data_IF_673820644638
#
_entry.id   IF_673820644638
#
_cell.length_a   1.000
_cell.length_b   1.000
_cell.length_c   1.000
_cell.angle_alpha   90.00
_cell.angle_beta   90.00
_cell.angle_gamma   90.00
#
_symmetry.space_group_name_H-M   'P 1'
#
loop_
_entity.id
_entity.type
_entity.pdbx_description
1 polymer ?
#
# COMPACT_ATOMS: atom_id res chain seq x y z
N UNK A 1 4.63 19.09 -20.93
CA UNK A 1 5.79 18.86 -19.92
C UNK A 1 6.44 17.59 -19.25
N UNK A 2 8.03 17.77 -19.18
CA UNK A 2 8.41 16.52 -19.14
C UNK A 2 8.62 15.84 -17.42
N UNK A 3 7.86 15.04 -17.70
CA UNK A 3 7.74 14.27 -16.20
C UNK A 3 8.93 13.50 -15.55
N UNK A 4 10.44 13.78 -16.60
CA UNK A 4 11.36 13.15 -15.79
C UNK A 4 12.35 14.59 -15.39
N UNK A 5 12.01 15.94 -15.53
CA UNK A 5 12.17 17.23 -14.87
C UNK A 5 11.99 17.03 -13.04
N UNK A 6 12.31 17.04 -12.50
CA UNK A 6 11.92 17.11 -10.92
C UNK A 6 11.21 18.26 -10.56
N UNK A 7 11.52 19.70 -11.14
CA UNK A 7 10.46 20.59 -10.26
C UNK A 7 9.35 20.56 -11.25
N UNK A 8 9.38 19.92 -12.45
CA UNK A 8 7.71 19.49 -12.97
C UNK A 8 7.34 18.74 -12.19
N UNK A 9 7.60 17.45 -12.08
CA UNK A 9 7.09 16.65 -11.39
C UNK A 9 6.67 16.74 -9.87
N UNK A 10 7.28 17.56 -9.20
CA UNK A 10 6.81 18.11 -8.05
C UNK A 10 5.78 19.14 -7.73
N UNK A 11 5.60 19.94 -8.97
CA UNK A 11 4.90 21.04 -9.11
C UNK A 11 3.13 20.10 -9.12
N UNK A 12 3.57 18.94 -10.79
CA UNK A 12 2.20 17.82 -10.80
C UNK A 12 1.95 17.61 -9.38
N UNK A 13 2.51 17.08 -8.78
CA UNK A 13 2.57 16.03 -7.63
C UNK A 13 1.68 17.04 -6.57
N UNK A 14 2.16 18.42 -6.43
CA UNK A 14 1.59 19.16 -5.55
C UNK A 14 0.08 19.59 -6.26
N UNK A 15 -0.22 19.52 -7.36
CA UNK A 15 -1.56 20.49 -7.95
C UNK A 15 -2.05 19.15 -7.60
N UNK A 16 -1.78 17.88 -8.11
CA UNK A 16 -2.47 16.87 -7.67
C UNK A 16 -2.65 16.64 -6.48
N UNK A 17 -2.22 16.99 -4.98
CA UNK A 17 -2.58 16.66 -3.92
C UNK A 17 -3.37 17.51 -3.45
N UNK A 18 -3.73 18.73 -4.20
CA UNK A 18 -4.75 19.93 -3.63
C UNK A 18 -6.27 18.98 -4.00
N UNK A 19 -6.06 18.54 -5.48
CA UNK A 19 -7.26 18.05 -5.78
C UNK A 19 -8.44 16.99 -4.91
N UNK A 20 -7.13 16.22 -4.21
CA UNK A 20 -7.43 14.86 -3.83
C UNK A 20 -8.76 14.80 -3.14
N UNK A 21 -9.12 15.85 -1.98
CA UNK A 21 -10.49 16.34 -1.67
C UNK A 21 -11.74 15.80 -2.28
N UNK A 22 -11.26 16.69 -3.69
CA UNK A 22 -12.50 17.31 -4.43
C UNK A 22 -12.97 15.77 -5.51
N UNK A 23 -12.33 14.90 -5.77
CA UNK A 23 -12.19 13.86 -6.25
C UNK A 23 -12.75 12.54 -5.38
N UNK A 24 -12.87 12.76 -4.49
CA UNK A 24 -13.30 11.82 -3.24
C UNK A 24 -14.73 12.33 -2.35
N UNK A 25 -16.07 11.30 -2.43
CA UNK A 25 -17.09 11.58 -2.62
C UNK A 25 -17.11 11.78 -0.90
N UNK A 26 -18.06 12.81 -1.13
CA UNK A 26 -17.92 13.59 1.10
C UNK A 26 -18.08 12.17 1.66
N UNK A 27 -19.27 11.13 1.68
CA UNK A 27 -19.61 10.47 2.03
C UNK A 27 -18.15 9.02 2.69
N UNK A 28 -17.00 8.97 2.03
CA UNK A 28 -16.42 8.10 1.85
C UNK A 28 -15.38 9.45 3.10
N UNK A 29 -14.95 10.65 3.07
CA UNK A 29 -14.20 11.49 3.93
C UNK A 29 -14.80 11.11 5.06
N UNK A 30 -16.33 11.68 5.45
CA UNK A 30 -17.00 11.63 6.41
C UNK A 30 -16.71 9.98 7.23
N UNK A 31 -16.91 9.01 6.39
CA UNK A 31 -16.38 7.82 6.49
C UNK A 31 -15.11 7.13 7.26
N UNK A 32 -13.98 8.12 6.69
CA UNK A 32 -12.57 8.17 6.88
C UNK A 32 -12.65 8.83 8.42
N UNK A 33 -13.34 10.10 8.39
CA UNK A 33 -13.00 10.88 10.00
C UNK A 33 -13.61 10.16 11.14
N UNK A 34 -14.07 9.26 11.00
CA UNK A 34 -14.91 8.43 11.99
C UNK A 34 -14.60 6.30 11.86
N UNK A 35 -13.16 6.63 11.34
CA UNK A 35 -13.19 4.95 10.94
C UNK A 35 -12.48 4.29 12.29
N UNK A 36 -11.94 5.43 13.11
CA UNK A 36 -11.56 4.45 14.62
C UNK A 36 -12.90 4.38 15.08
N UNK A 37 -13.56 4.75 15.52
CA UNK A 37 -14.81 4.80 16.18
C UNK A 37 -15.29 3.70 15.64
N UNK A 38 -15.51 3.40 14.13
CA UNK A 38 -16.13 2.49 13.54
C UNK A 38 -15.44 1.01 13.92
N UNK A 39 -14.32 1.31 13.99
CA UNK A 39 -13.66 -0.16 14.47
C UNK A 39 -13.62 -0.58 15.82
N UNK A 40 -13.77 0.40 16.62
CA UNK A 40 -13.85 -0.07 17.86
C UNK A 40 -15.50 -0.90 18.37
N UNK A 41 -16.16 -0.85 17.46
CA UNK A 41 -17.87 -1.24 16.85
C UNK A 41 -17.36 -2.64 16.37
N UNK A 42 -16.53 -2.59 15.59
CA UNK A 42 -16.26 -4.19 15.05
C UNK A 42 -15.98 -5.04 15.75
N UNK A 43 -16.70 -6.25 15.72
CA UNK A 43 -16.60 -7.82 16.22
C UNK A 43 -15.86 -8.65 15.09
N UNK A 44 -15.06 -9.79 15.54
CA UNK A 44 -14.35 -10.62 14.88
C UNK A 44 -13.25 -10.36 15.29
N UNK A 45 -12.18 -11.77 14.37
CA UNK A 45 -10.86 -11.94 14.59
C UNK A 45 -9.95 -10.53 13.50
N UNK A 46 -8.54 -9.93 14.29
CA UNK A 46 -8.16 -8.91 13.52
C UNK A 46 -7.79 -9.35 11.93
N UNK A 47 -7.62 -10.54 11.22
CA UNK A 47 -8.01 -10.74 9.89
C UNK A 47 -9.10 -10.17 9.14
N UNK A 48 -10.50 -10.86 9.86
CA UNK A 48 -11.90 -9.93 8.83
C UNK A 48 -11.63 -8.86 9.05
N UNK A 49 -11.07 -7.76 10.47
CA UNK A 49 -10.92 -6.15 10.10
C UNK A 49 -10.14 -5.68 9.64
N UNK A 50 -9.36 -6.55 9.27
CA UNK A 50 -8.06 -6.27 8.25
C UNK A 50 -8.68 -5.98 6.69
N UNK A 51 -9.58 -7.24 6.34
CA UNK A 51 -10.30 -7.25 4.98
C UNK A 51 -11.16 -6.23 5.01
N UNK A 52 -11.50 -5.48 5.66
CA UNK A 52 -13.17 -4.74 5.86
C UNK A 52 -12.11 -3.45 5.82
N UNK A 53 -11.25 -3.09 6.41
CA UNK A 53 -10.15 -2.26 5.97
C UNK A 53 -9.37 -1.92 4.62
N UNK A 54 -9.30 -2.88 4.36
CA UNK A 54 -8.73 -3.14 2.72
C UNK A 54 -10.21 -2.77 1.80
N UNK A 55 -11.05 -3.37 2.41
CA UNK A 55 -12.14 -2.58 1.11
C UNK A 55 -12.20 -1.38 1.29
N UNK A 56 -12.15 -0.85 2.58
CA UNK A 56 -12.35 1.24 2.58
C UNK A 56 -11.48 1.56 1.75
N UNK A 57 -10.09 1.02 1.99
CA UNK A 57 -9.16 1.66 1.29
C UNK A 57 -9.20 1.86 -0.32
N UNK A 58 -10.28 0.13 -0.63
CA UNK A 58 -10.12 0.07 -2.17
C UNK A 58 -11.19 1.18 -2.75
N UNK A 59 -11.57 1.45 -1.99
CA UNK A 59 -12.77 2.56 -2.02
C UNK A 59 -12.74 3.69 -2.40
N UNK A 60 -11.47 4.37 -1.14
CA UNK A 60 -10.98 5.65 -1.42
C UNK A 60 -9.88 5.27 -2.68
N UNK A 61 -9.50 5.00 -3.37
CA UNK A 61 -8.45 4.56 -3.89
C UNK A 61 -8.72 4.44 -5.14
N UNK A 62 -9.95 4.09 -5.78
CA UNK A 62 -10.67 4.02 -6.88
C UNK A 62 -10.78 4.92 -6.96
N UNK A 63 -11.20 6.22 -6.02
CA UNK A 63 -11.80 7.48 -6.35
C UNK A 63 -10.62 8.57 -6.83
N UNK A 64 -9.55 8.49 -6.30
CA UNK A 64 -7.63 9.16 -6.24
C UNK A 64 -7.68 8.57 -8.10
N UNK A 65 -8.07 7.14 -8.42
CA UNK A 65 -7.02 6.74 -9.84
C UNK A 65 -6.73 7.46 -10.59
N UNK A 66 -7.95 8.82 -10.96
CA UNK A 66 -7.50 9.92 -11.82
C UNK A 66 -6.77 10.50 -12.04
N UNK A 67 -5.83 10.81 -10.26
CA UNK A 67 -4.65 11.73 -9.83
C UNK A 67 -3.16 10.80 -9.87
N UNK A 68 -3.38 9.37 -10.18
CA UNK A 68 -2.36 8.94 -9.68
C UNK A 68 -1.98 7.75 -10.94
N UNK A 69 -0.47 7.65 -11.28
CA UNK A 69 -0.40 6.26 -11.99
C UNK A 69 -0.25 4.99 -11.81
N UNK A 70 -0.80 5.05 -10.30
CA UNK A 70 -0.55 3.75 -9.62
C UNK A 70 -1.95 2.57 -10.15
N UNK A 71 -1.85 2.11 -10.58
CA UNK A 71 -2.73 0.75 -11.17
C UNK A 71 -2.12 -0.35 -11.38
N UNK A 72 -2.86 -1.63 -11.35
CA UNK A 72 -2.50 -2.88 -11.81
C UNK A 72 -1.46 -3.08 -12.64
N UNK A 73 -0.81 -3.84 -12.63
CA UNK A 73 0.47 -3.91 -13.99
C UNK A 73 1.69 -2.11 -14.00
N UNK A 74 1.02 -1.25 -12.33
CA UNK A 74 2.52 -0.87 -12.15
C UNK A 74 3.47 -1.49 -11.07
N UNK A 75 4.61 -1.32 -11.90
CA UNK A 75 5.57 -2.55 -10.85
C UNK A 75 7.20 -1.86 -10.06
N UNK A 76 6.83 -0.65 -10.02
CA UNK A 76 8.31 0.34 -9.64
C UNK A 76 8.38 -0.37 -7.98
N UNK A 77 7.28 -0.19 -7.40
CA UNK A 77 6.91 -0.37 -5.94
C UNK A 77 7.28 -1.35 -5.62
N UNK A 78 7.75 -2.87 -6.26
CA UNK A 78 7.56 -4.16 -6.28
C UNK A 78 9.29 -4.41 -6.29
N UNK A 79 9.90 -3.15 -6.08
CA UNK A 79 11.39 -3.67 -6.06
C UNK A 79 11.78 -2.70 -4.87
N UNK A 80 10.70 -2.24 -4.05
CA UNK A 80 11.46 -1.86 -2.58
C UNK A 80 10.90 -2.71 -1.40
N UNK A 81 11.87 -2.43 -0.28
CA UNK A 81 11.15 -3.03 0.84
C UNK A 81 9.69 -2.74 0.96
N UNK A 82 9.17 -4.17 1.74
CA UNK A 82 7.52 -4.16 1.79
C UNK A 82 7.28 -5.27 3.13
N UNK A 83 7.27 -4.00 4.16
CA UNK A 83 7.24 -4.26 5.49
C UNK A 83 5.67 -5.01 5.88
N UNK A 84 5.49 -6.30 6.03
CA UNK A 84 3.80 -7.15 6.39
C UNK A 84 4.19 -8.14 7.55
N UNK A 85 3.39 -8.30 8.33
CA UNK A 85 2.82 -8.62 9.56
C UNK A 85 2.10 -9.82 9.31
N UNK A 86 1.94 -10.63 10.31
CA UNK A 86 1.32 -11.99 10.47
C UNK A 86 -0.05 -12.22 9.97
N UNK A 87 -0.70 -10.64 10.62
CA UNK A 87 -2.08 -11.12 10.00
C UNK A 87 -2.17 -10.63 8.10
N UNK A 88 -1.18 -9.99 7.43
CA UNK A 88 -1.20 -9.69 6.20
C UNK A 88 -0.90 -11.32 5.62
N UNK A 89 0.23 -12.12 6.24
CA UNK A 89 0.86 -13.26 5.70
C UNK A 89 -0.97 -13.90 5.75
N UNK A 90 -1.32 -14.14 6.75
CA UNK A 90 -2.98 -15.00 6.61
C UNK A 90 -3.62 -14.60 5.71
N UNK A 91 -3.81 -13.26 5.37
CA UNK A 91 -4.50 -13.12 4.05
C UNK A 91 -3.99 -13.16 2.64
N UNK A 92 -2.78 -13.30 2.75
CA UNK A 92 -2.17 -13.98 1.15
C UNK A 92 -2.52 -15.30 1.22
N UNK A 93 -1.78 -15.86 2.56
CA UNK A 93 -2.24 -17.74 2.18
C UNK A 93 -3.42 -17.95 1.50
N UNK A 94 -4.28 -17.21 2.41
CA UNK A 94 -5.95 -17.40 2.40
C UNK A 94 -6.45 -17.06 0.84
N UNK A 95 -5.97 -16.02 0.79
CA UNK A 95 -6.56 -15.66 -0.73
C UNK A 95 -6.04 -16.09 -1.82
N UNK A 96 -4.74 -16.30 -1.59
CA UNK A 96 -3.66 -17.09 -3.42
C UNK A 96 -3.82 -18.64 -2.89
N UNK A 97 -3.94 -19.29 -2.13
CA UNK A 97 -3.00 -20.39 -1.69
C UNK A 97 -1.32 -20.89 -1.85
N UNK A 98 -1.07 -19.45 -1.81
CA UNK A 98 0.59 -19.66 -1.65
C UNK A 98 0.52 -19.72 -0.14
N UNK A 99 1.51 -20.43 0.61
CA UNK A 99 2.44 -21.21 1.70
C UNK A 99 4.09 -19.98 1.77
N UNK A 100 3.60 -19.46 2.89
CA UNK A 100 4.88 -18.70 3.59
C UNK A 100 6.09 -19.88 3.46
N UNK A 101 7.28 -19.68 3.82
CA UNK A 101 8.45 -20.34 3.80
C UNK A 101 8.77 -21.29 5.08
N UNK A 102 8.79 -22.12 5.24
CA UNK A 102 8.70 -22.81 6.78
C UNK A 102 10.07 -22.14 7.17
N UNK A 103 10.94 -21.96 6.76
CA UNK A 103 12.04 -21.13 7.48
C UNK A 103 12.02 -20.09 7.30
N UNK A 104 11.78 -18.91 8.28
CA UNK A 104 11.89 -17.32 7.63
C UNK A 104 13.19 -17.26 7.59
N UNK A 105 13.82 -16.55 6.31
CA UNK A 105 15.44 -15.87 6.35
C UNK A 105 15.38 -14.67 7.48
N UNK A 106 16.77 -14.64 7.39
CA UNK A 106 17.58 -13.22 8.10
C UNK A 106 17.02 -12.12 7.43
N UNK A 107 17.06 -11.11 8.16
CA UNK A 107 16.59 -9.79 7.50
C UNK A 107 17.74 -9.37 6.37
N UNK A 108 17.65 -8.58 5.50
CA UNK A 108 18.99 -8.24 4.32
C UNK A 108 18.38 -7.23 3.78
N UNK A 109 19.24 -6.48 3.30
CA UNK A 109 18.89 -5.12 2.09
C UNK A 109 17.91 -5.62 1.06
N UNK A 110 16.52 -5.63 0.87
CA UNK A 110 16.19 -5.98 -0.25
C UNK A 110 15.65 -4.59 -1.21
N UNK A 111 16.11 -3.50 -0.98
CA UNK A 111 16.08 -2.38 -1.87
C UNK A 111 16.88 -3.07 -3.06
N UNK A 112 15.99 -2.48 -4.13
CA UNK A 112 15.99 -3.10 -5.79
C UNK A 112 16.05 -4.77 -5.96
N UNK A 113 15.78 -5.21 -5.14
CA UNK A 113 15.14 -6.79 -5.26
C UNK A 113 13.88 -7.14 -5.81
N UNK A 114 13.17 -7.79 -6.44
CA UNK A 114 11.86 -7.98 -7.15
C UNK A 114 11.24 -8.13 -6.17
N UNK A 115 9.89 -8.12 -5.52
CA UNK A 115 9.26 -8.84 -4.78
C UNK A 115 8.99 -10.22 -5.28
N UNK A 116 8.86 -11.23 -4.61
CA UNK A 116 8.54 -12.83 -5.19
C UNK A 116 7.13 -12.92 -5.88
N UNK A 117 5.92 -11.93 -5.35
CA UNK A 117 4.68 -11.74 -6.46
C UNK A 117 4.84 -11.41 -7.57
N UNK A 118 6.23 -10.68 -7.82
CA UNK A 118 6.24 -10.02 -9.09
C UNK A 118 6.53 -11.05 -10.65
N UNK A 119 5.20 -11.21 -11.01
CA UNK A 119 5.25 -12.09 -11.50
C UNK A 119 4.80 -11.58 -13.40
N UNK A 120 5.49 -11.74 -14.39
CA UNK A 120 5.18 -11.40 -15.80
C UNK A 120 5.31 -9.68 -15.76
N UNK A 121 5.70 -9.00 -14.85
CA UNK A 121 5.24 -7.29 -14.90
C UNK A 121 4.46 -7.22 -14.15
N UNK A 122 3.40 -8.20 -13.51
CA UNK A 122 2.75 -7.66 -12.69
C UNK A 122 2.46 -8.13 -11.40
N UNK A 123 1.66 -7.51 -10.19
CA UNK A 123 1.43 -8.03 -9.01
C UNK A 123 0.70 -9.48 -9.51
N UNK A 124 0.91 -10.38 -8.52
CA UNK A 124 0.04 -11.66 -8.64
C UNK A 124 -0.86 -11.87 -7.97
N UNK A 125 -0.85 -10.88 -6.90
CA UNK A 125 -1.57 -10.77 -5.71
C UNK A 125 -2.31 -9.52 -5.45
N UNK A 126 -2.63 -9.12 -6.84
CA UNK A 126 -2.69 -7.66 -6.34
C UNK A 126 -3.66 -7.32 -5.44
N UNK A 127 -5.24 -8.11 -5.85
CA UNK A 127 -6.60 -8.19 -5.01
C UNK A 127 -5.74 -8.56 -3.12
N UNK A 128 -5.27 -9.60 -3.18
CA UNK A 128 -4.83 -9.82 -2.04
C UNK A 128 -3.35 -9.26 -0.91
N UNK A 129 -3.09 -8.06 -2.02
CA UNK A 129 -1.77 -7.24 -1.58
C UNK A 129 -1.49 -6.04 -0.11
N UNK A 130 -0.52 -6.48 0.59
CA UNK A 130 -0.45 -5.83 2.14
C UNK A 130 -0.73 -4.38 2.06
N UNK A 131 -1.12 -3.74 3.28
CA UNK A 131 -1.51 -2.47 3.80
C UNK A 131 -0.48 -1.67 3.02
N UNK A 132 1.32 -1.61 3.20
CA UNK A 132 2.07 -1.00 2.60
C UNK A 132 1.78 -0.47 1.24
N UNK A 133 1.72 -1.83 0.17
CA UNK A 133 1.68 -2.00 -0.68
C UNK A 133 0.13 -1.09 -1.71
N UNK A 134 -0.85 -1.38 -1.00
CA UNK A 134 -2.36 -0.35 -0.93
C UNK A 134 -1.84 0.81 -0.72
N UNK A 135 -1.22 1.35 0.36
CA UNK A 135 -1.09 3.02 1.02
C UNK A 135 -0.24 3.73 -0.19
N UNK A 136 0.94 2.79 -0.51
CA UNK A 136 1.63 3.41 -1.22
C UNK A 136 1.58 4.15 -2.77
N UNK A 137 0.95 5.39 -2.58
CA UNK A 137 0.26 5.83 -4.12
C UNK A 137 0.72 7.08 -4.50
N UNK A 138 1.63 7.37 -5.21
CA UNK A 138 2.05 8.37 -6.04
C UNK A 138 1.14 9.43 -6.05
N UNK A 139 1.57 10.94 -6.30
CA UNK A 139 0.10 12.07 -6.62
C UNK A 139 1.38 12.75 -8.13
N UNK A 140 2.32 12.24 -8.45
CA UNK A 140 2.93 12.13 -9.79
C UNK A 140 2.23 11.57 -11.34
N UNK A 141 2.47 12.16 -12.16
CA UNK A 141 1.71 11.64 -13.68
C UNK A 141 2.40 10.23 -13.90
N UNK A 142 3.10 9.99 -13.32
CA UNK A 142 4.03 8.82 -14.72
C UNK A 142 4.69 8.18 -13.00
N UNK A 143 5.07 6.87 -13.07
CA UNK A 143 5.62 5.87 -12.13
C UNK A 143 7.21 6.20 -12.56
N UNK A 144 7.84 7.22 -13.32
CA UNK A 144 9.34 7.21 -12.85
C UNK A 144 10.05 7.76 -12.02
N UNK A 145 9.96 8.57 -10.82
CA UNK A 145 10.18 8.78 -9.38
C UNK A 145 9.45 7.42 -8.69
N UNK A 146 9.23 6.64 -9.11
CA UNK A 146 8.81 5.51 -8.08
C UNK A 146 10.22 4.22 -8.65
N UNK A 147 11.16 4.47 -9.33
CA UNK A 147 12.29 3.50 -9.96
C UNK A 147 13.09 3.92 -8.50
N UNK A 148 13.04 2.29 -8.13
CA UNK A 148 14.49 2.42 -6.77
C UNK A 148 15.86 3.09 -6.88
N UNK A 149 16.33 3.54 -7.93
CA UNK A 149 17.48 4.15 -8.28
C UNK A 149 17.19 5.67 -7.90
N UNK A 150 16.05 6.34 -8.12
CA UNK A 150 15.59 7.21 -7.97
C UNK A 150 14.30 7.63 -6.45
N UNK A 151 13.99 6.58 -6.17
CA UNK A 151 13.36 6.76 -5.28
C UNK A 151 14.19 7.47 -3.77
N UNK A 152 15.17 7.48 -3.68
CA UNK A 152 15.37 8.59 -2.72
C UNK A 152 16.53 9.74 -2.89
N UNK A 153 16.10 9.92 -4.49
CA UNK A 153 16.56 11.51 -4.88
C UNK A 153 15.43 12.32 -4.69
N UNK A 154 14.36 12.67 -4.19
CA UNK A 154 13.73 13.21 -4.27
C UNK A 154 12.52 12.80 -3.36
N UNK A 155 11.52 13.67 -2.81
CA UNK A 155 10.56 13.45 -2.21
C UNK A 155 9.17 13.87 -2.72
N UNK A 156 8.13 13.19 -3.13
CA UNK A 156 6.97 13.37 -3.35
C UNK A 156 6.04 13.44 -2.32
N UNK A 157 4.76 13.93 -1.87
CA UNK A 157 3.64 14.03 -1.70
C UNK A 157 3.09 12.36 -1.95
N UNK A 158 2.83 11.65 -1.04
CA UNK A 158 2.17 10.42 -0.64
C UNK A 158 0.55 10.81 -0.39
N UNK A 159 -0.13 9.82 -0.91
CA UNK A 159 -1.91 9.74 -0.17
C UNK A 159 -1.63 9.23 1.23
N UNK A 160 -2.46 10.37 2.33
CA UNK A 160 -2.14 9.29 3.17
C UNK A 160 -3.57 9.82 4.15
N UNK A 161 -4.20 8.79 4.94
CA UNK A 161 -5.49 9.13 5.55
C UNK A 161 -5.35 8.75 6.91
N UNK A 162 -5.42 9.75 7.76
CA UNK A 162 -4.51 9.62 9.14
C UNK A 162 -5.63 8.53 9.96
N UNK A 163 -6.81 8.37 9.89
CA UNK A 163 -7.69 7.54 10.50
C UNK A 163 -6.98 5.86 9.65
N UNK A 164 -7.16 6.09 8.76
CA UNK A 164 -6.99 4.32 8.23
C UNK A 164 -5.50 4.09 8.66
N UNK A 165 -4.66 5.02 9.08
CA UNK A 165 -3.39 4.26 9.27
C UNK A 165 -3.80 4.29 11.00
N UNK A 166 -4.66 4.94 11.47
CA UNK A 166 -4.47 4.64 12.81
C UNK A 166 -5.38 3.39 13.14
N UNK A 167 -6.42 2.80 12.53
CA UNK A 167 -7.03 1.63 12.47
C UNK A 167 -6.09 0.33 12.29
N UNK A 168 -5.65 0.96 11.16
CA UNK A 168 -4.47 -0.53 10.91
C UNK A 168 -3.33 -0.94 11.80
N UNK A 169 -2.75 0.28 12.75
CA UNK A 169 -1.97 -0.15 13.61
C UNK A 169 -3.02 -0.86 14.77
N UNK A 170 -3.86 -0.52 15.38
CA UNK A 170 -4.41 -0.84 16.07
C UNK A 170 -5.47 -2.57 15.80
N UNK A 171 -5.22 -2.78 14.33
CA UNK A 171 -5.36 -4.41 14.05
C UNK A 171 -3.99 -5.20 14.44
N UNK A 172 -3.10 -4.33 14.19
CA UNK A 172 -1.50 -5.02 14.15
C UNK A 172 -1.19 -5.44 15.91
N UNK A 173 -1.54 -3.91 16.44
CA UNK A 173 -1.80 -4.27 18.02
C UNK A 173 -2.95 -5.93 19.07
N UNK A 174 -3.61 -5.01 18.39
CA UNK A 174 -4.73 -6.72 18.70
C UNK A 174 -4.24 -7.61 18.30
N UNK A 175 -3.51 -8.41 17.11
CA UNK A 175 -3.36 -9.05 16.78
C UNK A 175 -1.36 -9.86 17.68
N UNK A 176 -1.22 -8.84 18.41
CA UNK A 176 0.42 -8.77 18.44
C UNK A 176 1.26 -9.29 17.51
N UNK A 177 1.14 -8.68 16.51
CA UNK A 177 1.65 -8.96 14.79
C UNK A 177 3.15 -8.30 15.00
N UNK A 178 3.94 -9.04 14.47
CA UNK A 178 5.42 -8.70 14.43
C UNK A 178 5.54 -8.33 12.79
N UNK A 179 6.36 -7.22 12.25
CA UNK A 179 6.87 -7.12 11.39
C UNK A 179 7.92 -7.63 10.65
N UNK A 180 7.78 -8.11 9.20
CA UNK A 180 8.78 -8.63 8.54
C UNK A 180 8.76 -8.13 6.81
N UNK A 181 10.03 -8.22 6.50
CA UNK A 181 9.66 -8.38 4.73
C UNK A 181 8.95 -9.05 3.94
N UNK A 182 8.53 -8.94 2.92
CA UNK A 182 7.77 -10.09 2.34
C UNK A 182 8.30 -10.66 1.46
N UNK A 183 9.94 -10.38 1.48
CA UNK A 183 10.58 -11.38 0.78
C UNK A 183 10.93 -12.63 1.81
N UNK A 184 11.32 -11.79 3.37
CA UNK A 184 11.58 -12.85 3.92
C UNK A 184 10.60 -13.89 4.41
N UNK A 185 9.25 -13.68 4.16
CA UNK A 185 8.06 -14.47 4.37
C UNK A 185 7.94 -15.53 3.23
N UNK A 186 8.24 -14.92 2.50
CA UNK A 186 7.55 -15.37 0.99
C UNK A 186 9.25 -15.62 -0.36
N UNK A 187 10.41 -15.13 -0.17
CA UNK A 187 11.03 -15.44 -0.98
C UNK A 187 12.21 -16.79 -0.88
N UNK A 188 12.20 -17.09 -1.76
CA UNK A 188 13.20 -18.30 -2.47
C UNK A 188 14.86 -17.68 -1.61
#
# INVERSE_FOLDING_TARGET
MDEQNLVTAQENASLAADKVKRVIPNYLLEKEGRLVEWYGRLKGNPRTKLLMLYGFIDEIYKAVSVLTPCKKGCTSCCHIPVSISEVEIEVIERGTGTRRNKNISHPSNYHGRPCPFLLNNACSIYTHRPFVCRRHVVLTKTSHWCNPNLANTAKFPLLKFSEVERVFQAILWEAKAKPMDIRQAFGN
#
